data_IF_130971318354
#
_entry.id   IF_130971318354
#
_cell.length_a   1.000
_cell.length_b   1.000
_cell.length_c   1.000
_cell.angle_alpha   90.00
_cell.angle_beta   90.00
_cell.angle_gamma   90.00
#
_symmetry.space_group_name_H-M   'P 1'
#
loop_
_entity.id
_entity.type
_entity.pdbx_description
1 polymer ?
#
# COMPACT_ATOMS: atom_id res chain seq x y z
N UNK A 1 -13.98 -19.65 -27.28
CA UNK A 1 -14.85 -18.91 -26.63
C UNK A 1 -14.97 -18.02 -25.53
N UNK A 2 -14.21 -18.85 -24.55
CA UNK A 2 -13.73 -17.05 -23.29
C UNK A 2 -13.19 -16.08 -23.75
N UNK A 3 -11.82 -16.31 -24.64
CA UNK A 3 -11.03 -14.99 -25.37
C UNK A 3 -11.54 -14.24 -26.11
N UNK A 4 -12.71 -14.56 -26.92
CA UNK A 4 -13.79 -13.98 -27.81
C UNK A 4 -14.95 -13.11 -26.75
N UNK A 5 -14.94 -13.71 -25.97
CA UNK A 5 -16.10 -12.81 -24.88
C UNK A 5 -15.04 -11.84 -23.92
N UNK A 6 -13.81 -11.97 -23.57
CA UNK A 6 -13.02 -10.62 -23.06
C UNK A 6 -12.47 -9.64 -23.90
N UNK A 7 -12.55 -9.81 -25.15
CA UNK A 7 -12.18 -9.12 -26.17
C UNK A 7 -13.38 -8.19 -26.52
N UNK A 8 -14.53 -8.67 -26.79
CA UNK A 8 -15.71 -7.88 -26.63
C UNK A 8 -16.29 -6.77 -25.86
N UNK A 9 -15.71 -7.37 -24.61
CA UNK A 9 -16.46 -6.85 -22.98
C UNK A 9 -15.04 -5.62 -22.96
N UNK A 10 -13.74 -5.89 -22.95
CA UNK A 10 -12.53 -4.85 -23.77
C UNK A 10 -12.98 -3.66 -24.43
N UNK A 11 -13.27 -4.23 -25.46
CA UNK A 11 -13.83 -3.48 -26.58
C UNK A 11 -15.25 -1.95 -26.45
N UNK A 12 -15.56 -2.86 -26.03
CA UNK A 12 -16.98 -2.27 -25.37
C UNK A 12 -16.97 -1.01 -24.24
N UNK A 13 -16.07 -1.97 -23.05
CA UNK A 13 -15.72 -0.98 -21.91
C UNK A 13 -14.63 0.20 -22.61
N UNK A 14 -13.75 -0.01 -23.38
CA UNK A 14 -12.47 1.50 -23.84
C UNK A 14 -13.30 2.03 -24.56
N UNK A 15 -14.32 1.22 -25.37
CA UNK A 15 -15.60 2.41 -26.47
C UNK A 15 -16.51 3.24 -25.41
N UNK A 16 -16.51 2.81 -24.50
CA UNK A 16 -17.15 3.41 -23.37
C UNK A 16 -16.87 5.03 -22.69
N UNK A 17 -15.27 4.31 -22.06
CA UNK A 17 -14.61 4.76 -21.60
C UNK A 17 -13.89 6.29 -22.38
N UNK A 18 -13.47 5.87 -23.66
CA UNK A 18 -13.46 6.61 -24.55
C UNK A 18 -14.25 7.47 -24.95
N UNK A 19 -15.76 7.63 -24.99
CA UNK A 19 -17.10 8.38 -25.14
C UNK A 19 -17.23 9.17 -23.91
N UNK A 20 -16.49 8.76 -22.68
CA UNK A 20 -16.53 9.00 -21.39
C UNK A 20 -15.31 10.41 -21.58
N UNK A 21 -14.29 10.40 -22.03
CA UNK A 21 -13.44 11.16 -22.14
C UNK A 21 -13.49 12.18 -23.06
N UNK A 22 -14.17 11.96 -23.67
CA UNK A 22 -14.90 13.29 -25.49
C UNK A 22 -15.84 14.06 -24.66
N UNK A 23 -16.76 12.76 -23.95
CA UNK A 23 -18.33 13.78 -23.46
C UNK A 23 -17.32 14.74 -21.94
N UNK A 24 -16.48 14.68 -22.14
CA UNK A 24 -15.43 15.65 -20.35
C UNK A 24 -14.47 16.54 -21.00
N UNK A 25 -13.78 16.47 -22.19
CA UNK A 25 -12.98 17.12 -22.83
C UNK A 25 -13.46 18.71 -23.19
N UNK A 26 -12.73 19.44 -22.51
CA UNK A 26 -12.87 20.75 -22.66
C UNK A 26 -12.83 21.55 -24.30
N UNK A 27 -13.73 22.49 -24.58
CA UNK A 27 -14.06 23.01 -25.71
C UNK A 27 -12.67 23.53 -26.60
N UNK A 28 -11.88 24.17 -25.67
CA UNK A 28 -10.61 25.20 -26.35
C UNK A 28 -9.30 24.28 -26.11
N UNK A 29 -9.58 23.13 -26.26
CA UNK A 29 -8.05 21.78 -25.88
C UNK A 29 -8.29 21.07 -27.15
N UNK A 30 -7.40 21.17 -28.25
CA UNK A 30 -7.00 20.32 -29.12
C UNK A 30 -6.81 18.70 -28.90
N UNK A 31 -7.11 18.22 -27.73
CA UNK A 31 -7.05 17.22 -27.24
C UNK A 31 -7.76 16.88 -25.65
N UNK A 32 -7.89 15.45 -25.23
CA UNK A 32 -8.72 14.89 -24.47
C UNK A 32 -8.23 15.43 -23.19
N UNK A 33 -8.44 16.47 -22.04
CA UNK A 33 -7.91 16.61 -20.88
C UNK A 33 -7.76 15.51 -20.39
N UNK A 34 -8.42 14.56 -20.18
CA UNK A 34 -8.21 12.74 -19.53
C UNK A 34 -8.38 11.42 -20.44
N UNK A 35 -7.75 10.85 -20.88
CA UNK A 35 -7.89 9.98 -21.46
C UNK A 35 -7.93 8.53 -20.35
N UNK A 36 -9.17 7.97 -20.17
CA UNK A 36 -9.84 6.80 -19.22
C UNK A 36 -9.06 5.54 -19.76
N UNK A 37 -9.87 5.53 -21.07
CA UNK A 37 -9.60 4.04 -21.87
C UNK A 37 -7.92 3.19 -21.46
N UNK A 38 -6.94 4.28 -21.53
CA UNK A 38 -5.84 3.54 -21.37
C UNK A 38 -5.15 2.84 -20.15
N UNK A 39 -5.85 3.40 -19.20
CA UNK A 39 -5.88 3.33 -17.75
C UNK A 39 -6.72 1.71 -17.69
N UNK A 40 -8.02 1.61 -18.19
CA UNK A 40 -8.73 0.30 -18.29
C UNK A 40 -7.74 -1.10 -19.03
N UNK A 41 -7.31 -0.42 -19.96
CA UNK A 41 -6.06 -1.52 -20.67
C UNK A 41 -5.00 -2.11 -19.98
N UNK A 42 -4.31 -0.99 -19.27
CA UNK A 42 -3.27 -1.30 -18.69
C UNK A 42 -3.79 -2.05 -17.15
N UNK A 43 -4.34 -1.41 -16.59
CA UNK A 43 -5.44 -2.34 -15.21
C UNK A 43 -5.72 -3.64 -15.44
N UNK A 44 -6.38 -3.81 -16.57
CA UNK A 44 -6.71 -5.57 -16.79
C UNK A 44 -5.45 -6.27 -17.06
N UNK A 45 -4.41 -5.68 -17.85
CA UNK A 45 -3.34 -6.20 -18.76
C UNK A 45 -2.61 -6.54 -16.91
N UNK A 46 -2.61 -5.72 -15.85
CA UNK A 46 -1.62 -6.54 -14.62
C UNK A 46 -2.58 -6.95 -13.85
N UNK A 47 -3.91 -7.04 -13.92
CA UNK A 47 -4.80 -8.04 -12.89
C UNK A 47 -5.22 -9.83 -13.68
N UNK A 48 -4.82 -10.07 -15.01
CA UNK A 48 -5.29 -10.50 -15.71
C UNK A 48 -3.57 -11.63 -16.24
N UNK A 49 -3.47 -13.12 -16.02
CA UNK A 49 -2.47 -13.55 -16.07
C UNK A 49 -1.98 -13.59 -18.12
N UNK A 50 -0.85 -13.34 -18.22
CA UNK A 50 -0.29 -13.05 -19.47
C UNK A 50 -0.79 -13.56 -20.81
N UNK A 51 -1.52 -15.08 -20.31
CA UNK A 51 -2.12 -15.51 -21.67
C UNK A 51 -3.64 -15.32 -21.62
N UNK A 52 -4.00 -13.90 -21.33
CA UNK A 52 -5.35 -13.43 -21.49
C UNK A 52 -4.98 -11.97 -22.06
N UNK A 53 -3.55 -11.44 -22.17
CA UNK A 53 -2.89 -10.29 -22.94
C UNK A 53 -3.07 -9.90 -23.91
N UNK A 54 -3.66 -11.29 -25.01
CA UNK A 54 -3.84 -10.88 -26.04
C UNK A 54 -4.98 -11.17 -26.57
N UNK A 55 -5.66 -11.71 -26.05
CA UNK A 55 -7.46 -10.72 -26.02
C UNK A 55 -8.05 -9.15 -25.72
N UNK A 56 -6.93 -8.88 -24.29
CA UNK A 56 -7.55 -7.46 -23.66
C UNK A 56 -6.65 -6.85 -25.03
N UNK A 57 -5.51 -6.92 -25.47
CA UNK A 57 -4.90 -5.83 -26.68
C UNK A 57 -5.82 -6.03 -27.97
N UNK A 58 -6.35 -7.14 -27.97
CA UNK A 58 -7.60 -7.21 -29.08
C UNK A 58 -8.45 -6.62 -29.19
N UNK A 59 -8.98 -6.90 -27.52
CA UNK A 59 -10.12 -5.87 -27.15
C UNK A 59 -9.85 -4.06 -27.55
N UNK A 60 -8.75 -3.90 -26.89
CA UNK A 60 -8.35 -2.53 -26.92
C UNK A 60 -8.17 -1.51 -28.13
N UNK A 61 -7.59 -2.27 -28.91
CA UNK A 61 -7.41 -2.12 -30.48
C UNK A 61 -8.91 -2.58 -30.90
N UNK A 62 -9.57 -2.54 -31.11
CA UNK A 62 -10.90 -2.91 -31.87
C UNK A 62 -11.50 -1.59 -30.65
N UNK A 63 -11.65 -1.32 -29.86
CA UNK A 63 -12.28 -0.21 -29.43
C UNK A 63 -11.97 0.87 -29.33
N UNK A 64 -10.30 0.84 -29.79
CA UNK A 64 -9.68 2.40 -30.40
C UNK A 64 -10.10 2.48 -32.01
N UNK A 65 -9.84 1.81 -32.59
CA UNK A 65 -10.07 1.71 -34.34
C UNK A 65 -11.67 2.20 -34.11
N UNK A 66 -12.49 1.71 -33.35
CA UNK A 66 -14.09 1.69 -33.68
C UNK A 66 -13.97 3.02 -33.31
N UNK A 67 -13.57 3.55 -31.93
CA UNK A 67 -13.80 5.37 -31.56
C UNK A 67 -12.94 5.88 -32.47
N UNK A 68 -12.14 5.91 -32.92
CA UNK A 68 -11.61 6.68 -34.03
C UNK A 68 -12.10 6.69 -35.65
N UNK A 69 -12.56 5.95 -35.90
CA UNK A 69 -13.72 5.73 -37.22
C UNK A 69 -15.25 6.46 -36.51
N UNK A 70 -15.62 6.93 -35.62
CA UNK A 70 -16.59 7.31 -34.81
C UNK A 70 -16.39 9.02 -35.04
N UNK A 71 -15.41 8.72 -34.92
CA UNK A 71 -14.83 10.88 -34.23
C UNK A 71 -14.62 11.14 -35.77
N UNK A 72 -14.23 9.86 -37.05
CA UNK A 72 -14.37 10.77 -38.28
C UNK A 72 -12.56 10.65 -38.90
N UNK A 73 -12.19 10.06 -38.21
CA UNK A 73 -10.54 9.31 -38.20
C UNK A 73 -10.28 7.77 -39.18
N UNK A 74 -10.66 8.00 -40.56
CA UNK A 74 -10.73 7.16 -41.14
C UNK A 74 -9.93 6.56 -41.79
N UNK A 75 -8.09 6.95 -42.27
CA UNK A 75 -7.22 6.56 -42.19
C UNK A 75 -6.33 6.13 -40.87
N UNK A 76 -6.89 6.87 -40.16
CA UNK A 76 -5.83 6.79 -38.74
C UNK A 76 -6.23 5.91 -38.00
N UNK A 77 -7.76 5.29 -38.11
CA UNK A 77 -8.19 4.63 -36.88
C UNK A 77 -7.47 2.97 -36.93
N UNK A 78 -6.77 2.52 -37.65
CA UNK A 78 -5.81 1.58 -37.61
C UNK A 78 -4.53 1.70 -36.42
N UNK A 79 -3.69 2.86 -37.16
CA UNK A 79 -2.46 3.85 -36.60
C UNK A 79 -3.01 4.08 -34.75
N UNK A 80 -4.12 4.38 -34.57
CA UNK A 80 -5.35 4.78 -33.40
C UNK A 80 -4.55 3.57 -32.26
N UNK A 81 -5.26 2.66 -33.04
CA UNK A 81 -5.04 1.19 -32.33
C UNK A 81 -4.10 0.66 -31.79
N UNK A 82 -3.25 0.34 -33.19
CA UNK A 82 -1.73 0.03 -32.54
C UNK A 82 -0.85 0.90 -31.69
N UNK A 83 -1.23 2.13 -31.53
CA UNK A 83 -0.85 3.58 -30.44
C UNK A 83 -1.00 2.77 -29.67
N UNK A 84 -2.55 2.41 -29.51
CA UNK A 84 -2.78 1.85 -27.81
C UNK A 84 -2.71 0.99 -27.13
N UNK A 85 -2.43 -0.34 -27.94
CA UNK A 85 -1.66 -1.62 -27.63
C UNK A 85 -0.34 -1.75 -27.45
N UNK A 86 0.52 -0.89 -28.28
CA UNK A 86 1.91 -1.01 -28.11
C UNK A 86 2.39 0.18 -26.44
N UNK A 87 1.19 0.97 -26.45
CA UNK A 87 1.81 1.73 -25.53
C UNK A 87 1.53 1.13 -23.90
N UNK A 88 0.26 0.34 -23.77
CA UNK A 88 -0.59 -0.64 -22.73
C UNK A 88 0.43 -1.64 -22.61
N UNK A 89 0.84 -2.67 -23.91
CA UNK A 89 1.99 -3.60 -23.98
C UNK A 89 3.24 -3.25 -22.99
N UNK A 90 3.48 -2.17 -23.68
CA UNK A 90 4.74 -1.68 -22.96
C UNK A 90 4.91 -1.20 -21.89
N UNK A 91 3.86 -0.53 -21.06
CA UNK A 91 3.83 -0.03 -19.79
C UNK A 91 3.33 -1.23 -18.84
N UNK A 92 2.75 -2.33 -19.36
CA UNK A 92 2.49 -3.71 -18.56
C UNK A 92 3.49 -4.28 -18.47
N UNK A 93 4.45 -4.26 -19.64
CA UNK A 93 5.52 -5.06 -19.44
C UNK A 93 6.93 -4.34 -18.30
N UNK A 94 7.16 -3.38 -18.48
CA UNK A 94 7.88 -2.41 -17.57
C UNK A 94 7.28 -2.61 -16.14
N UNK A 95 6.48 -2.48 -15.82
CA UNK A 95 5.48 -2.90 -14.44
C UNK A 95 5.71 -4.27 -14.07
N UNK A 96 5.77 -5.09 -15.09
CA UNK A 96 5.73 -6.61 -14.40
C UNK A 96 7.25 -7.33 -14.49
N UNK A 97 8.00 -5.67 -14.66
CA UNK A 97 9.61 -6.12 -13.93
C UNK A 97 9.61 -5.63 -13.02
N UNK A 98 8.94 -4.67 -12.30
CA UNK A 98 8.68 -3.88 -10.94
C UNK A 98 8.47 -5.13 -9.65
N UNK A 99 6.95 -6.12 -10.59
CA UNK A 99 6.37 -6.24 -9.12
C UNK A 99 5.61 -7.89 -9.68
N UNK A 100 5.19 -8.24 -8.96
CA UNK A 100 4.70 -9.94 -9.66
C UNK A 100 3.17 -9.59 -10.44
N UNK A 101 2.70 -10.21 -11.24
CA UNK A 101 1.42 -10.36 -11.70
C UNK A 101 1.19 -11.81 -10.94
N UNK A 102 -0.30 -11.78 -10.75
CA UNK A 102 -1.39 -10.39 -10.66
C UNK A 102 -0.86 -9.84 -9.61
N UNK A 103 -1.14 -8.11 -10.39
CA UNK A 103 -0.58 -6.93 -9.24
C UNK A 103 -1.64 -6.59 -8.07
N UNK A 104 -1.44 -6.68 -6.53
CA UNK A 104 -2.57 -6.49 -5.35
C UNK A 104 -2.57 -5.24 -5.11
N UNK A 105 -1.24 -4.16 -5.40
CA UNK A 105 -0.93 -2.69 -4.81
C UNK A 105 -1.19 -3.11 -3.13
N UNK A 106 -0.47 -4.01 -2.68
CA UNK A 106 -0.38 -3.93 -0.86
C UNK A 106 0.63 -3.46 -0.80
N UNK A 107 2.04 -3.03 -1.15
CA UNK A 107 3.38 -3.03 -1.20
C UNK A 107 3.21 -1.36 -1.51
N UNK A 108 4.15 -0.03 -1.72
CA UNK A 108 5.37 0.72 -1.81
C UNK A 108 5.75 0.10 -3.10
N UNK A 109 6.11 -0.58 -3.49
CA UNK A 109 6.84 -1.30 -4.62
C UNK A 109 5.86 -1.49 -5.57
N UNK A 110 4.56 -2.36 -5.40
CA UNK A 110 3.69 -2.02 -6.25
C UNK A 110 3.13 -0.90 -7.06
N UNK A 111 2.93 -0.11 -6.09
CA UNK A 111 2.26 1.23 -6.18
C UNK A 111 3.48 2.29 -7.30
N UNK A 112 5.04 1.86 -6.90
CA UNK A 112 5.41 2.50 -7.95
C UNK A 112 5.52 1.90 -9.16
N UNK A 113 5.55 0.21 -9.10
CA UNK A 113 5.28 -0.32 -10.59
C UNK A 113 4.28 0.27 -11.18
N UNK A 114 3.16 0.42 -10.82
CA UNK A 114 2.10 1.05 -11.42
C UNK A 114 2.03 2.42 -11.84
N UNK A 115 2.84 3.15 -11.01
CA UNK A 115 3.17 4.95 -11.28
C UNK A 115 3.88 4.41 -12.69
N UNK A 116 5.17 4.46 -11.79
CA UNK A 116 6.36 4.30 -13.04
C UNK A 116 6.48 3.43 -13.67
N UNK A 117 6.32 2.11 -13.46
CA UNK A 117 6.63 1.20 -14.69
C UNK A 117 5.28 1.22 -15.22
N UNK A 118 4.34 1.40 -15.24
CA UNK A 118 3.25 1.06 -16.02
C UNK A 118 2.06 2.68 -16.40
N UNK A 119 2.34 3.60 -15.36
CA UNK A 119 1.14 5.15 -16.45
C UNK A 119 1.95 5.95 -17.03
N UNK A 120 3.60 5.99 -16.25
CA UNK A 120 4.22 7.02 -16.27
C UNK A 120 4.71 6.45 -17.96
N UNK A 121 5.02 5.13 -17.62
CA UNK A 121 5.99 5.00 -19.61
C UNK A 121 4.70 5.04 -20.75
N UNK A 122 3.90 4.08 -20.10
CA UNK A 122 2.50 4.47 -21.47
C UNK A 122 2.47 5.81 -21.44
N UNK A 123 1.97 6.52 -20.93
CA UNK A 123 2.27 8.01 -20.83
C UNK A 123 3.47 8.62 -21.71
N UNK A 124 4.06 8.19 -21.41
CA UNK A 124 5.67 9.10 -22.18
C UNK A 124 5.79 8.50 -23.97
N UNK A 125 5.71 6.94 -23.69
CA UNK A 125 5.74 6.61 -25.37
C UNK A 125 4.30 6.75 -25.73
N UNK A 126 3.22 7.07 -25.57
CA UNK A 126 2.67 7.31 -26.41
C UNK A 126 2.76 8.58 -26.74
N UNK A 127 3.08 10.01 -26.07
CA UNK A 127 2.84 11.23 -26.02
C UNK A 127 4.18 10.77 -27.26
N UNK A 128 5.23 10.17 -27.09
CA UNK A 128 6.42 10.69 -28.43
C UNK A 128 6.11 10.36 -29.70
N UNK A 129 5.40 8.89 -29.41
CA UNK A 129 4.64 9.07 -31.40
C UNK A 129 3.98 9.56 -31.57
N UNK A 130 2.92 10.04 -30.75
CA UNK A 130 1.77 10.97 -31.46
C UNK A 130 2.78 12.50 -31.55
N UNK A 131 3.30 13.03 -30.71
CA UNK A 131 4.36 14.36 -31.09
C UNK A 131 5.16 13.87 -31.97
N UNK A 132 5.32 12.79 -33.05
CA UNK A 132 6.51 12.67 -33.90
C UNK A 132 5.78 12.64 -34.92
N UNK A 133 4.20 11.92 -35.11
CA UNK A 133 3.63 12.06 -35.81
C UNK A 133 2.80 12.92 -36.20
N UNK A 134 2.52 14.15 -35.01
CA UNK A 134 2.07 15.26 -35.73
C UNK A 134 3.50 15.79 -36.11
N UNK A 135 4.63 16.12 -36.22
CA UNK A 135 5.54 16.48 -36.82
C UNK A 135 5.43 16.20 -38.00
N UNK A 136 5.69 15.04 -38.17
CA UNK A 136 6.02 14.02 -39.70
C UNK A 136 4.43 14.25 -40.85
N UNK A 137 3.78 14.68 -39.84
CA UNK A 137 2.52 14.77 -40.80
C UNK A 137 2.13 16.69 -41.22
N UNK A 138 3.40 17.05 -40.98
CA UNK A 138 3.25 18.59 -41.37
C UNK A 138 2.85 19.63 -39.88
N UNK A 139 2.37 18.57 -39.19
CA UNK A 139 2.19 19.29 -37.85
C UNK A 139 3.56 20.86 -36.94
N UNK A 140 3.03 21.69 -36.74
CA UNK A 140 4.31 22.55 -36.31
C UNK A 140 4.25 22.30 -34.60
N UNK A 141 2.62 21.27 -33.66
CA UNK A 141 2.66 21.88 -32.68
C UNK A 141 3.46 20.58 -31.85
N UNK A 142 4.73 19.68 -32.37
CA UNK A 142 5.04 18.39 -31.52
C UNK A 142 4.91 18.63 -29.77
N UNK A 143 5.47 19.71 -29.89
CA UNK A 143 5.89 19.69 -28.06
C UNK A 143 4.40 19.55 -27.27
N UNK A 144 3.35 20.49 -27.35
CA UNK A 144 1.88 20.71 -27.47
C UNK A 144 1.17 19.48 -27.27
N UNK A 145 1.66 18.63 -28.52
CA UNK A 145 0.74 17.44 -28.76
C UNK A 145 1.06 16.34 -27.81
N UNK A 146 2.51 16.43 -27.08
CA UNK A 146 3.73 15.31 -26.22
C UNK A 146 3.03 15.64 -25.23
N UNK A 147 2.88 16.83 -24.49
CA UNK A 147 2.20 17.77 -23.15
C UNK A 147 0.86 17.14 -23.25
N UNK A 148 -0.04 17.10 -23.71
CA UNK A 148 -1.24 17.14 -23.66
C UNK A 148 -1.22 15.24 -23.76
N UNK A 149 -0.98 14.36 -24.38
CA UNK A 149 -1.06 13.32 -24.71
C UNK A 149 -0.58 12.88 -23.15
N UNK A 150 1.13 12.61 -22.80
CA UNK A 150 1.07 12.50 -21.50
C UNK A 150 0.37 12.60 -20.06
N UNK A 151 -0.11 14.25 -20.33
CA UNK A 151 -0.97 14.38 -19.22
C UNK A 151 -2.49 13.64 -19.02
N UNK A 152 -2.67 13.72 -20.14
CA UNK A 152 -3.76 12.81 -20.07
C UNK A 152 -3.90 11.55 -20.01
N UNK A 153 -3.02 10.75 -20.85
CA UNK A 153 -2.94 9.44 -20.63
C UNK A 153 -2.50 8.86 -19.08
N UNK A 154 -1.48 9.66 -18.35
CA UNK A 154 -1.22 9.88 -17.24
C UNK A 154 -2.06 9.53 -15.91
N UNK A 155 -3.30 10.67 -16.29
CA UNK A 155 -4.05 11.00 -15.55
C UNK A 155 -5.07 9.96 -15.43
N UNK A 156 -5.94 9.89 -16.57
CA UNK A 156 -6.43 8.66 -16.64
C UNK A 156 -6.05 7.25 -16.91
N UNK A 157 -4.91 7.17 -16.69
CA UNK A 157 -4.02 5.84 -16.26
C UNK A 157 -4.23 5.93 -14.60
N UNK A 158 -3.71 6.76 -14.03
CA UNK A 158 -3.99 6.61 -12.39
C UNK A 158 -5.31 7.14 -11.65
N UNK A 159 -6.11 7.14 -12.53
CA UNK A 159 -7.45 7.33 -11.88
C UNK A 159 -8.35 5.29 -12.15
N UNK A 160 -8.34 5.12 -13.67
CA UNK A 160 -8.76 3.63 -13.90
C UNK A 160 -7.91 2.65 -13.93
N UNK A 161 -6.63 2.45 -13.86
CA UNK A 161 -5.58 0.91 -13.62
C UNK A 161 -5.99 0.72 -12.05
N UNK A 162 -5.70 1.34 -11.18
CA UNK A 162 -5.50 0.85 -9.76
C UNK A 162 -7.09 0.72 -9.38
N UNK A 163 -8.36 1.12 -9.98
CA UNK A 163 -9.66 1.10 -9.76
C UNK A 163 -10.07 -0.14 -10.55
N UNK A 164 -9.47 -0.45 -11.54
CA UNK A 164 -9.49 -1.81 -12.02
C UNK A 164 -8.99 -3.01 -10.75
N UNK A 165 -7.76 -2.93 -10.32
CA UNK A 165 -7.10 -3.82 -9.41
C UNK A 165 -7.46 -3.84 -7.85
N UNK A 166 -8.02 -2.71 -7.89
CA UNK A 166 -8.81 -2.60 -6.15
C UNK A 166 -10.21 -3.40 -6.33
N UNK A 167 -10.74 -3.37 -7.36
CA UNK A 167 -12.40 -3.84 -7.74
C UNK A 167 -12.45 -5.36 -8.46
N UNK A 168 -10.95 -5.81 -9.11
CA UNK A 168 -11.33 -7.04 -9.59
C UNK A 168 -11.28 -8.41 -8.42
N UNK A 169 -11.05 -8.00 -7.59
CA UNK A 169 -11.20 -9.13 -6.64
C UNK A 169 -12.33 -9.22 -5.59
N UNK A 170 -12.77 -8.23 -5.94
CA UNK A 170 -13.90 -7.45 -5.18
C UNK A 170 -15.30 -8.46 -5.12
N UNK A 171 -15.65 -9.48 -3.88
CA UNK A 171 -16.76 -10.43 -3.62
C UNK A 171 -17.77 -9.27 -3.16
N UNK A 172 -18.99 -9.67 -3.51
CA UNK A 172 -20.28 -8.79 -2.68
C UNK A 172 -20.05 -9.46 -1.04
N UNK A 173 -19.95 -8.90 -0.36
CA UNK A 173 -19.94 -9.57 1.13
C UNK A 173 -20.67 -8.52 2.05
N UNK A 174 -21.81 -8.84 2.64
CA UNK A 174 -22.43 -7.94 3.35
C UNK A 174 -21.18 -6.90 4.13
N UNK A 175 -21.27 -6.07 3.87
CA UNK A 175 -19.91 -4.99 4.73
C UNK A 175 -18.96 -4.88 3.43
N UNK A 176 -18.97 -5.41 2.43
CA UNK A 176 -17.41 -5.64 2.29
C UNK A 176 -16.55 -6.32 2.67
N UNK A 177 -17.09 -7.23 3.62
CA UNK A 177 -15.89 -7.61 4.61
C UNK A 177 -15.20 -7.11 5.80
N UNK A 178 -15.67 -5.67 5.74
CA UNK A 178 -15.14 -5.26 6.52
C UNK A 178 -16.13 -5.37 8.09
N UNK A 179 -15.74 -5.28 9.30
CA UNK A 179 -16.58 -4.97 10.37
C UNK A 179 -17.70 -3.54 10.40
N UNK A 180 -18.59 -3.86 11.21
CA UNK A 180 -19.51 -2.55 10.73
C UNK A 180 -19.02 -1.65 10.82
N UNK A 181 -18.74 -1.03 12.20
CA UNK A 181 -18.31 0.44 12.70
C UNK A 181 -17.40 0.78 11.67
N UNK A 182 -16.37 0.33 10.87
CA UNK A 182 -15.43 0.52 9.80
C UNK A 182 -16.21 1.09 8.56
N UNK A 183 -17.10 -0.15 8.26
CA UNK A 183 -17.60 -0.06 7.30
C UNK A 183 -18.75 1.27 7.63
N UNK A 184 -19.20 1.86 8.20
CA UNK A 184 -20.10 2.78 9.31
C UNK A 184 -19.19 4.19 8.70
N UNK A 185 -17.86 4.20 9.28
CA UNK A 185 -17.01 5.36 9.27
C UNK A 185 -16.86 5.61 8.31
N UNK A 186 -16.41 4.59 7.09
CA UNK A 186 -16.05 4.55 5.89
C UNK A 186 -17.23 5.15 5.40
N UNK A 187 -18.23 5.16 5.39
CA UNK A 187 -19.52 5.41 4.83
C UNK A 187 -19.56 6.57 5.19
N UNK A 188 -19.50 7.39 6.27
CA UNK A 188 -19.21 8.54 6.22
C UNK A 188 -18.30 9.64 6.21
N UNK A 189 -17.30 9.02 5.78
CA UNK A 189 -15.77 9.63 5.31
C UNK A 189 -16.31 9.80 3.84
N UNK A 190 -16.96 8.72 3.22
CA UNK A 190 -17.34 9.10 1.80
C UNK A 190 -18.73 9.84 1.85
N UNK A 191 -19.67 10.12 2.43
CA UNK A 191 -20.20 11.34 2.14
C UNK A 191 -19.68 12.40 1.94
N UNK A 192 -18.80 12.80 3.06
CA UNK A 192 -18.09 14.02 3.61
C UNK A 192 -17.46 14.82 2.49
N UNK A 193 -16.73 13.44 1.65
CA UNK A 193 -15.72 13.69 0.47
C UNK A 193 -16.21 13.89 -0.66
N UNK A 194 -17.31 13.12 -0.99
CA UNK A 194 -18.60 13.76 -1.82
C UNK A 194 -19.75 14.82 -1.58
N UNK A 195 -19.84 15.60 -0.38
CA UNK A 195 -20.23 16.43 -0.40
C UNK A 195 -18.93 17.82 -0.39
N UNK A 196 -18.05 17.88 0.20
CA UNK A 196 -16.92 18.64 0.11
C UNK A 196 -16.28 18.79 -1.03
N UNK A 197 -16.23 18.06 -2.20
CA UNK A 197 -16.01 18.16 -3.33
C UNK A 197 -17.01 18.79 -4.11
N UNK A 198 -18.53 18.31 -3.82
CA UNK A 198 -19.21 18.52 -4.66
C UNK A 198 -19.57 20.30 -4.70
N UNK A 199 -19.32 20.54 -3.11
CA UNK A 199 -19.38 21.58 -2.76
C UNK A 199 -18.41 23.02 -3.34
N UNK A 200 -17.45 22.01 -3.37
CA UNK A 200 -16.26 23.06 -3.65
C UNK A 200 -16.13 23.41 -5.16
N UNK A 201 -16.77 22.24 -5.67
CA UNK A 201 -16.44 22.33 -7.62
C UNK A 201 -18.25 22.93 -7.97
N UNK A 202 -18.67 22.77 -7.25
CA UNK A 202 -20.55 23.07 -7.46
C UNK A 202 -20.21 25.22 -8.23
N UNK A 203 -19.22 25.90 -6.95
CA UNK A 203 -19.43 27.35 -6.71
C UNK A 203 -18.49 27.44 -7.88
N UNK A 204 -19.31 29.06 -8.03
CA UNK A 204 -18.94 29.92 -9.21
C UNK A 204 -17.54 30.59 -8.23
N UNK A 205 -16.30 30.81 -9.15
CA UNK A 205 -15.10 31.87 -8.49
C UNK A 205 -15.22 33.32 -7.51
N UNK A 206 -16.46 33.49 -7.86
CA UNK A 206 -16.71 34.45 -6.86
C UNK A 206 -17.73 34.05 -5.89
N UNK A 207 -18.05 33.11 -5.65
CA UNK A 207 -19.21 32.61 -5.14
C UNK A 207 -18.68 32.10 -3.57
N UNK A 208 -17.55 31.84 -3.12
CA UNK A 208 -16.92 31.99 -2.05
C UNK A 208 -16.26 33.37 -1.13
N UNK A 209 -17.04 33.96 -0.31
CA UNK A 209 -16.09 34.56 0.64
C UNK A 209 -15.45 35.98 0.48
N UNK A 210 -15.45 36.63 -0.82
CA UNK A 210 -14.70 37.17 -1.56
C UNK A 210 -13.48 36.93 -2.02
N UNK A 211 -13.95 35.57 -3.22
CA UNK A 211 -12.89 34.66 -4.04
C UNK A 211 -11.51 34.32 -3.45
N UNK A 212 -10.86 34.75 -2.11
CA UNK A 212 -9.37 34.24 -1.47
C UNK A 212 -9.44 33.01 -0.98
N UNK A 213 -10.85 32.86 -0.21
CA UNK A 213 -10.88 31.72 0.58
C UNK A 213 -11.15 30.87 0.29
N UNK A 214 -11.63 30.29 -0.89
CA UNK A 214 -12.37 29.30 -1.57
C UNK A 214 -11.33 28.45 -2.29
N UNK A 215 -10.46 29.54 -2.68
CA UNK A 215 -8.95 28.33 -3.30
C UNK A 215 -7.77 27.65 -2.16
N UNK A 216 -8.47 28.19 -1.30
CA UNK A 216 -7.63 27.19 -0.03
C UNK A 216 -7.94 26.31 0.40
N UNK A 217 -9.27 26.06 0.21
CA UNK A 217 -10.01 24.79 0.32
C UNK A 217 -9.54 24.17 -0.41
N UNK A 218 -9.35 24.58 -1.29
CA UNK A 218 -9.30 23.24 -2.61
C UNK A 218 -8.37 21.77 -2.25
N UNK A 219 -7.95 22.06 -1.40
CA UNK A 219 -7.48 20.69 -0.49
C UNK A 219 -8.04 20.13 0.75
N UNK A 220 -9.41 20.39 0.95
CA UNK A 220 -10.28 20.02 1.98
C UNK A 220 -10.67 18.52 1.56
N UNK A 221 -11.03 18.44 0.79
CA UNK A 221 -11.29 17.05 0.40
C UNK A 221 -10.62 15.68 0.41
N UNK A 222 -9.15 16.22 0.35
CA UNK A 222 -8.12 15.32 0.35
C UNK A 222 -8.27 14.92 1.76
N UNK A 223 -8.71 15.21 2.75
CA UNK A 223 -8.80 14.89 3.78
C UNK A 223 -9.56 13.98 4.43
N UNK A 224 -11.11 13.97 3.42
CA UNK A 224 -11.99 12.85 3.90
C UNK A 224 -11.75 11.96 3.23
N UNK A 225 -10.95 11.97 1.37
CA UNK A 225 -10.27 10.67 1.05
C UNK A 225 -9.29 10.13 1.72
N UNK A 226 -8.56 10.77 2.72
CA UNK A 226 -7.68 10.06 3.51
C UNK A 226 -8.04 9.10 4.51
N UNK A 227 -9.29 9.92 5.50
CA UNK A 227 -9.80 8.79 6.25
C UNK A 227 -10.79 7.82 5.47
N UNK A 228 -11.14 8.09 4.35
CA UNK A 228 -11.74 7.10 3.34
C UNK A 228 -10.88 5.79 3.05
N UNK A 229 -9.50 6.12 2.76
CA UNK A 229 -8.06 5.65 2.33
C UNK A 229 -7.79 4.69 3.46
N UNK A 230 -7.62 5.23 4.77
CA UNK A 230 -7.86 4.51 5.91
C UNK A 230 -8.32 3.64 6.34
N UNK A 231 -9.60 4.00 5.63
CA UNK A 231 -10.72 2.81 6.46
C UNK A 231 -11.03 1.75 5.59
N UNK A 232 -11.35 1.95 3.78
CA UNK A 232 -11.76 1.43 3.27
C UNK A 232 -10.95 0.61 2.05
N UNK A 233 -9.46 1.35 2.74
CA UNK A 233 -8.03 0.65 2.05
C UNK A 233 -8.04 1.46 0.22
N UNK A 234 -7.20 0.61 0.06
CA UNK A 234 -7.47 0.96 -1.68
C UNK A 234 -8.91 1.44 -2.20
N UNK A 235 -9.56 0.41 -2.04
CA UNK A 235 -10.78 0.42 -2.77
C UNK A 235 -11.66 1.39 -2.96
N UNK A 236 -11.79 2.32 -1.57
CA UNK A 236 -12.12 3.67 -1.16
C UNK A 236 -11.42 4.77 -1.91
N UNK A 237 -9.87 4.61 -1.26
CA UNK A 237 -8.82 5.63 -2.09
C UNK A 237 -9.51 5.94 -3.62
N UNK A 238 -9.44 4.67 -4.46
CA UNK A 238 -9.52 4.54 -5.67
C UNK A 238 -11.11 5.09 -6.48
N UNK A 239 -12.28 4.47 -5.36
CA UNK A 239 -13.63 4.97 -5.60
C UNK A 239 -13.55 7.19 -5.57
N UNK A 240 -12.94 7.36 -4.11
CA UNK A 240 -12.59 8.91 -4.36
C UNK A 240 -11.71 9.08 -5.52
N UNK A 241 -10.83 9.02 -5.79
CA UNK A 241 -10.39 9.06 -6.87
C UNK A 241 -11.02 9.34 -8.25
N UNK A 242 -11.80 8.56 -8.44
CA UNK A 242 -12.57 8.34 -9.69
C UNK A 242 -13.66 9.59 -10.06
N UNK A 243 -14.65 9.36 -8.52
CA UNK A 243 -15.77 10.25 -8.10
C UNK A 243 -15.07 11.30 -8.48
N UNK A 244 -13.76 11.97 -7.95
CA UNK A 244 -13.63 13.00 -7.40
C UNK A 244 -13.04 13.85 -8.92
N UNK A 245 -12.65 13.05 -9.71
CA UNK A 245 -12.10 13.39 -11.24
C UNK A 245 -13.21 13.44 -12.01
N UNK A 246 -14.18 12.80 -11.92
CA UNK A 246 -15.50 13.58 -12.85
C UNK A 246 -16.18 14.52 -12.32
N UNK A 247 -16.41 14.51 -10.44
CA UNK A 247 -16.69 16.21 -10.38
C UNK A 247 -15.67 17.53 -10.53
N UNK A 248 -14.65 17.13 -10.76
CA UNK A 248 -13.84 18.48 -10.98
C UNK A 248 -13.70 18.53 -12.60
N UNK A 249 -13.69 17.42 -13.29
CA UNK A 249 -14.11 17.77 -14.90
C UNK A 249 -15.58 17.96 -14.99
N UNK A 250 -16.52 17.83 -15.09
CA UNK A 250 -17.88 18.12 -14.52
C UNK A 250 -17.93 19.73 -14.48
N UNK A 251 -17.80 19.99 -13.43
CA UNK A 251 -17.93 21.10 -13.33
C UNK A 251 -16.87 22.45 -13.60
N UNK A 252 -15.77 21.88 -14.08
CA UNK A 252 -14.43 22.65 -14.78
C UNK A 252 -15.25 23.04 -15.94
N UNK A 253 -15.32 21.74 -16.53
CA UNK A 253 -16.48 21.90 -18.03
C UNK A 253 -16.72 23.35 -18.28
N UNK A 254 -18.19 22.94 -16.99
CA UNK A 254 -19.16 24.20 -17.12
C UNK A 254 -18.52 25.52 -16.47
N UNK A 255 -17.39 26.01 -16.46
CA UNK A 255 -17.38 27.04 -15.94
C UNK A 255 -17.29 27.14 -14.57
N UNK A 256 -17.58 26.26 -13.50
CA UNK A 256 -17.35 26.30 -12.25
C UNK A 256 -15.93 25.52 -11.75
N UNK A 257 -15.91 26.05 -10.61
CA UNK A 257 -15.21 25.44 -9.49
C UNK A 257 -13.78 26.35 -9.60
N UNK A 258 -12.88 25.62 -8.73
CA UNK A 258 -11.76 26.75 -8.45
C UNK A 258 -10.42 26.65 -9.92
N UNK A 259 -11.16 25.61 -10.44
CA UNK A 259 -10.31 25.77 -12.07
C UNK A 259 -10.67 26.80 -13.35
N UNK A 260 -12.29 26.84 -12.89
CA UNK A 260 -12.49 28.07 -14.14
C UNK A 260 -12.35 28.89 -14.18
N UNK A 261 -11.39 29.76 -15.02
CA UNK A 261 -11.17 30.80 -15.65
C UNK A 261 -11.51 32.18 -15.17
N UNK A 262 -10.78 32.83 -13.94
CA UNK A 262 -10.74 34.20 -13.53
C UNK A 262 -9.96 34.85 -14.22
N UNK A 263 -10.82 36.15 -14.40
CA UNK A 263 -10.82 37.22 -15.48
C UNK A 263 -9.16 37.51 -14.50
N UNK A 264 -7.88 37.75 -15.84
CA UNK A 264 -6.49 38.03 -15.25
C UNK A 264 -5.75 36.54 -14.52
N UNK A 265 -5.98 35.31 -14.55
CA UNK A 265 -5.37 34.20 -14.59
C UNK A 265 -5.09 33.20 -15.54
N UNK A 266 -3.64 33.58 -15.93
CA UNK A 266 -2.99 33.45 -16.95
C UNK A 266 -2.98 31.72 -16.90
N UNK A 267 -3.14 31.29 -15.76
CA UNK A 267 -3.80 29.39 -16.09
C UNK A 267 -4.26 28.34 -17.28
N UNK A 268 -3.82 27.29 -17.43
CA UNK A 268 -5.14 26.59 -18.13
C UNK A 268 -5.68 25.74 -17.67
N UNK A 269 -7.02 25.86 -17.55
CA UNK A 269 -8.25 24.71 -16.68
C UNK A 269 -7.87 22.97 -16.85
N UNK A 270 -7.49 23.13 -17.78
CA UNK A 270 -6.97 21.29 -18.02
C UNK A 270 -6.04 20.99 -17.54
N UNK A 271 -4.93 21.66 -17.97
CA UNK A 271 -3.88 21.67 -16.89
C UNK A 271 -3.83 21.30 -15.10
N UNK A 272 -4.47 22.20 -14.78
CA UNK A 272 -4.93 22.46 -13.35
C UNK A 272 -5.93 21.77 -12.58
N UNK A 273 -6.76 21.15 -13.78
CA UNK A 273 -7.53 19.82 -13.16
C UNK A 273 -6.84 18.55 -13.51
N UNK A 274 -6.20 18.78 -14.47
CA UNK A 274 -4.89 17.66 -14.66
C UNK A 274 -3.98 17.21 -13.66
N UNK A 275 -3.42 18.26 -12.75
CA UNK A 275 -2.46 18.48 -11.98
C UNK A 275 -3.60 17.90 -10.42
N UNK A 276 -5.01 18.26 -10.38
CA UNK A 276 -5.37 18.56 -9.45
C UNK A 276 -5.63 16.62 -9.04
N UNK A 277 -6.23 16.11 -10.48
CA UNK A 277 -6.74 14.98 -10.39
C UNK A 277 -5.24 13.63 -9.78
N UNK A 278 -4.21 14.25 -10.69
CA UNK A 278 -3.25 13.59 -10.31
C UNK A 278 -2.62 13.32 -8.84
N UNK A 279 -2.52 14.67 -8.17
CA UNK A 279 -2.09 14.36 -6.72
C UNK A 279 -3.25 14.14 -6.23
N UNK A 280 -4.27 14.15 -6.25
CA UNK A 280 -5.77 13.22 -5.38
C UNK A 280 -5.40 12.11 -5.19
N UNK A 281 -5.33 11.80 -7.28
CA UNK A 281 -5.70 10.35 -6.91
C UNK A 281 -4.01 9.09 -6.40
N UNK A 282 -2.81 10.12 -6.41
CA UNK A 282 -1.54 9.37 -5.58
C UNK A 282 -1.46 9.75 -4.59
N UNK A 283 -2.02 10.65 -3.61
CA UNK A 283 -1.72 10.47 -2.54
C UNK A 283 -3.22 9.84 -2.03
N UNK A 284 -4.36 9.39 -2.05
CA UNK A 284 -5.32 8.45 -1.84
C UNK A 284 -4.74 7.51 -2.29
N UNK A 285 -4.00 6.80 -2.87
CA UNK A 285 -3.07 5.41 -3.53
C UNK A 285 -2.09 5.25 -2.42
N UNK A 286 -1.44 6.45 -1.96
CA UNK A 286 0.01 6.26 -1.16
C UNK A 286 -0.92 5.66 0.39
N UNK A 287 -1.56 6.43 0.52
CA UNK A 287 -2.44 6.24 2.20
C UNK A 287 -2.76 5.09 2.24
N UNK A 288 -3.45 4.90 1.26
CA UNK A 288 -4.48 3.33 1.21
C UNK A 288 -2.75 2.27 1.20
N UNK A 289 -2.05 2.17 0.58
CA UNK A 289 -0.96 1.39 0.36
C UNK A 289 -0.33 0.86 1.46
N UNK A 290 0.74 2.50 1.89
CA UNK A 290 1.17 2.36 3.41
C UNK A 290 0.10 1.70 4.32
N UNK A 291 -0.89 1.91 4.57
CA UNK A 291 -1.59 1.93 5.61
C UNK A 291 -1.91 0.16 5.34
N UNK A 292 -2.13 -0.14 4.27
CA UNK A 292 -2.31 -1.87 3.95
C UNK A 292 -0.86 -2.21 4.06
N UNK A 293 0.19 -2.09 3.65
CA UNK A 293 1.39 -2.77 4.37
C UNK A 293 2.15 -2.60 6.22
N UNK A 294 1.71 -1.57 6.59
CA UNK A 294 1.33 -1.59 7.88
C UNK A 294 0.95 -2.61 8.68
N UNK A 295 -0.51 -2.76 8.30
CA UNK A 295 -1.35 -3.89 8.20
C UNK A 295 -0.97 -5.22 8.34
N UNK A 296 -0.37 -5.18 7.18
CA UNK A 296 0.38 -6.46 6.78
C UNK A 296 1.46 -6.88 7.67
N UNK A 297 2.57 -6.06 7.95
CA UNK A 297 3.71 -6.22 8.66
C UNK A 297 3.02 -6.49 10.37
N UNK A 298 2.31 -5.22 10.43
CA UNK A 298 1.86 -5.60 12.31
C UNK A 298 1.38 -7.09 11.97
N UNK A 299 0.07 -7.70 11.55
CA UNK A 299 -0.42 -8.99 11.32
C UNK A 299 0.98 -10.13 11.47
N UNK A 300 1.97 -10.31 10.54
CA UNK A 300 3.28 -11.03 10.98
C UNK A 300 3.76 -11.08 12.15
N UNK A 301 4.03 -9.84 12.74
CA UNK A 301 4.38 -9.86 13.83
C UNK A 301 4.08 -10.55 14.69
N UNK A 302 2.57 -10.49 14.80
CA UNK A 302 1.56 -11.11 15.87
C UNK A 302 1.42 -12.97 15.68
N UNK A 303 1.49 -13.19 14.33
CA UNK A 303 1.56 -14.41 14.25
C UNK A 303 2.87 -14.85 14.65
N UNK A 304 4.05 -14.16 14.23
CA UNK A 304 5.88 -14.66 14.64
C UNK A 304 5.63 -14.82 16.55
N UNK A 305 4.89 -13.98 17.22
CA UNK A 305 4.85 -13.72 18.51
C UNK A 305 3.66 -14.72 18.76
N UNK A 306 2.77 -15.24 18.32
CA UNK A 306 2.29 -16.59 18.91
C UNK A 306 2.13 -17.69 18.49
N UNK A 307 3.52 -18.02 17.19
CA UNK A 307 4.41 -18.86 16.81
C UNK A 307 5.58 -19.34 17.96
N UNK A 308 5.80 -18.15 18.36
CA UNK A 308 7.03 -18.14 19.26
C UNK A 308 6.82 -18.88 20.54
N UNK A 309 5.86 -18.31 21.09
CA UNK A 309 4.75 -18.70 22.38
C UNK A 309 4.49 -20.10 22.30
N UNK A 310 4.08 -20.27 21.49
CA UNK A 310 3.63 -21.70 21.50
C UNK A 310 5.09 -22.58 21.29
N UNK A 311 5.39 -22.65 20.68
CA UNK A 311 6.77 -23.40 20.60
C UNK A 311 7.11 -23.38 22.05
N UNK A 312 7.69 -22.19 22.74
CA UNK A 312 8.10 -21.52 24.08
C UNK A 312 6.94 -22.83 25.02
N UNK A 313 5.80 -22.46 25.11
CA UNK A 313 5.22 -23.69 25.54
C UNK A 313 5.28 -25.15 25.61
N UNK A 314 5.28 -25.33 24.32
CA UNK A 314 5.10 -26.62 23.57
C UNK A 314 6.37 -27.83 24.44
N UNK A 315 8.13 -26.81 24.71
CA UNK A 315 8.64 -27.36 25.19
C UNK A 315 9.76 -27.03 26.31
N UNK A 316 8.67 -26.55 27.38
CA UNK A 316 9.03 -26.72 28.74
C UNK A 316 9.78 -25.54 28.39
N UNK A 317 10.04 -24.24 27.96
CA UNK A 317 11.10 -23.44 27.46
C UNK A 317 10.27 -22.45 28.65
N UNK A 318 11.52 -21.11 29.14
CA UNK A 318 11.19 -19.81 29.67
C UNK A 318 12.01 -18.36 28.97
N UNK A 319 11.62 -17.91 27.78
CA UNK A 319 12.33 -16.71 27.28
C UNK A 319 12.64 -15.65 28.18
N UNK A 320 13.57 -15.23 27.82
CA UNK A 320 13.49 -13.42 28.87
C UNK A 320 14.30 -12.72 27.89
N UNK A 321 14.11 -11.29 28.17
CA UNK A 321 14.80 -10.60 27.26
C UNK A 321 14.76 -9.42 29.02
N UNK A 322 15.92 -9.44 29.10
CA UNK A 322 16.72 -8.50 29.88
C UNK A 322 17.32 -6.53 29.49
N UNK A 323 17.04 -5.94 29.65
CA UNK A 323 17.00 -4.54 29.69
C UNK A 323 18.64 -4.07 31.14
N UNK A 324 20.41 -4.30 30.84
CA UNK A 324 20.68 -3.70 31.68
C UNK A 324 20.71 -2.51 31.76
N UNK A 325 20.61 -1.38 31.34
CA UNK A 325 20.31 -0.01 31.47
C UNK A 325 19.35 0.07 32.75
N UNK A 326 17.91 -0.39 32.59
CA UNK A 326 16.87 0.13 33.18
C UNK A 326 16.87 -1.03 34.13
N UNK A 327 17.93 -2.36 34.30
CA UNK A 327 17.14 -3.19 35.22
C UNK A 327 15.70 -3.96 34.81
N UNK A 328 15.26 -3.48 33.88
CA UNK A 328 13.93 -4.28 33.48
C UNK A 328 14.25 -5.81 32.83
N UNK A 329 13.17 -6.60 33.04
CA UNK A 329 13.30 -7.87 32.56
C UNK A 329 11.75 -8.42 32.20
N UNK A 330 11.98 -8.52 30.81
CA UNK A 330 10.39 -9.34 30.39
C UNK A 330 10.55 -10.47 30.24
N UNK A 331 9.62 -11.87 30.77
CA UNK A 331 9.96 -13.11 30.74
C UNK A 331 8.45 -13.03 30.16
N UNK A 332 8.34 -14.32 29.18
CA UNK A 332 7.39 -15.31 28.03
C UNK A 332 7.90 -16.51 28.49
N UNK A 333 6.17 -17.65 28.72
CA UNK A 333 6.38 -18.62 28.72
C UNK A 333 5.36 -19.17 29.95
N UNK A 334 5.54 -20.36 30.47
CA UNK A 334 4.52 -21.00 31.26
C UNK A 334 5.48 -20.74 33.05
N UNK A 335 5.79 -19.45 33.14
CA UNK A 335 6.46 -19.97 34.68
C UNK A 335 5.60 -19.98 35.70
N UNK A 336 4.27 -19.88 35.48
CA UNK A 336 3.42 -19.72 36.67
C UNK A 336 3.30 -21.58 37.02
N UNK A 337 3.13 -22.32 35.59
CA UNK A 337 2.97 -23.89 35.97
C UNK A 337 4.43 -24.12 36.33
N UNK A 338 5.90 -23.73 35.94
CA UNK A 338 7.35 -24.07 36.04
C UNK A 338 7.70 -24.17 37.25
N UNK A 339 7.48 -22.37 37.81
CA UNK A 339 8.20 -22.16 38.82
C UNK A 339 7.27 -21.17 39.63
N UNK A 340 5.91 -21.74 39.48
CA UNK A 340 4.92 -20.79 40.73
C UNK A 340 4.86 -19.87 40.70
N UNK A 341 5.40 -19.06 39.92
CA UNK A 341 4.98 -17.58 39.80
C UNK A 341 4.54 -17.17 38.18
N UNK A 342 3.73 -16.15 38.23
CA UNK A 342 3.14 -15.51 36.99
C UNK A 342 4.00 -15.04 36.59
N UNK A 343 4.43 -14.47 35.09
CA UNK A 343 5.52 -13.70 34.43
C UNK A 343 5.92 -12.45 34.67
N UNK A 344 4.15 -12.04 34.93
CA UNK A 344 4.08 -10.26 35.40
C UNK A 344 4.76 -9.65 36.58
N UNK A 345 5.22 -11.09 37.84
CA UNK A 345 5.43 -10.64 38.63
C UNK A 345 7.16 -10.63 39.13
N UNK A 346 7.91 -10.89 37.29
CA UNK A 346 9.24 -10.77 37.06
C UNK A 346 9.47 -10.27 36.21
N UNK A 347 9.81 -8.65 36.96
CA UNK A 347 9.90 -7.60 36.20
C UNK A 347 11.44 -7.01 36.21
N UNK A 348 12.36 -7.75 37.10
CA UNK A 348 13.57 -7.47 37.07
C UNK A 348 14.07 -8.43 37.42
N UNK A 349 15.71 -8.09 37.18
CA UNK A 349 16.70 -9.23 37.41
C UNK A 349 16.29 -9.39 38.84
N UNK A 350 16.51 -8.86 39.55
CA UNK A 350 15.80 -8.92 40.94
C UNK A 350 15.25 -10.23 41.05
N UNK A 351 14.00 -9.75 40.73
CA UNK A 351 12.80 -10.52 40.83
C UNK A 351 13.29 -12.50 40.28
N UNK A 352 13.47 -12.24 39.34
CA UNK A 352 14.36 -13.41 38.66
C UNK A 352 15.47 -13.99 39.71
N UNK A 353 16.73 -13.47 40.20
CA UNK A 353 17.16 -14.31 41.05
C UNK A 353 16.89 -14.57 42.30
N UNK A 354 15.54 -14.04 42.66
CA UNK A 354 14.97 -14.46 43.82
C UNK A 354 14.41 -15.78 43.42
N UNK A 355 13.94 -16.29 42.88
CA UNK A 355 13.37 -17.53 42.49
C UNK A 355 14.37 -18.87 42.60
N UNK A 356 15.65 -18.34 42.14
CA UNK A 356 16.96 -19.32 42.62
C UNK A 356 17.04 -19.75 43.84
N UNK A 357 17.62 -20.51 43.91
CA UNK A 357 18.05 -21.23 45.29
C UNK A 357 19.50 -20.82 45.56
N UNK A 358 19.29 -20.21 47.20
CA UNK A 358 20.22 -19.24 47.70
C UNK A 358 21.58 -19.38 47.49
N UNK A 359 22.16 -20.95 47.04
CA UNK A 359 23.55 -21.05 46.69
C UNK A 359 23.49 -20.94 45.30
N UNK A 360 22.57 -20.62 44.44
CA UNK A 360 23.19 -19.99 43.35
C UNK A 360 22.80 -18.79 43.27
N UNK A 361 22.60 -17.99 43.71
CA UNK A 361 22.03 -16.66 43.34
C UNK A 361 23.39 -15.44 43.03
N UNK A 362 24.57 -15.98 43.91
CA UNK A 362 25.37 -14.93 43.62
C UNK A 362 26.20 -15.71 42.76
N UNK A 363 26.61 -16.94 41.86
CA UNK A 363 26.82 -17.30 40.80
C UNK A 363 26.42 -16.64 39.76
N UNK A 364 24.86 -16.72 39.76
CA UNK A 364 24.44 -16.61 38.94
C UNK A 364 24.30 -14.61 38.50
N UNK A 365 24.47 -14.05 39.65
CA UNK A 365 24.12 -12.21 39.57
C UNK A 365 25.63 -12.06 38.80
N UNK A 366 26.76 -12.51 39.40
CA UNK A 366 27.77 -12.38 38.60
C UNK A 366 28.16 -12.77 37.09
N UNK A 367 27.19 -13.85 36.42
CA UNK A 367 27.11 -14.19 34.99
C UNK A 367 26.02 -13.30 34.27
N UNK A 368 25.17 -12.93 35.01
CA UNK A 368 24.33 -11.80 34.42
C UNK A 368 25.20 -10.19 34.09
N UNK A 369 26.11 -10.01 35.65
CA UNK A 369 27.10 -8.94 34.82
C UNK A 369 28.05 -9.10 33.80
N UNK A 370 28.59 -10.13 34.08
CA UNK A 370 29.55 -10.54 32.76
C UNK A 370 28.92 -10.29 31.02
N UNK A 371 27.24 -10.63 31.32
CA UNK A 371 26.46 -11.15 30.17
C UNK A 371 26.30 -9.12 29.72
N UNK A 372 25.99 -8.66 31.09
CA UNK A 372 25.49 -6.78 30.82
C UNK A 372 27.15 -6.16 30.45
N UNK A 373 28.24 -6.59 30.45
CA UNK A 373 29.29 -6.08 30.15
C UNK A 373 29.65 -6.59 28.89
N UNK A 374 28.77 -7.47 28.11
CA UNK A 374 29.22 -7.97 26.49
C UNK A 374 30.54 -9.03 26.29
N UNK A 375 30.69 -9.53 27.69
CA UNK A 375 31.66 -10.47 27.77
C UNK A 375 31.03 -12.47 28.23
N UNK A 376 30.82 -12.54 26.74
CA UNK A 376 30.52 -14.37 26.68
C UNK A 376 29.80 -13.99 25.19
N UNK A 377 29.68 -14.54 24.43
CA UNK A 377 29.09 -14.52 22.91
C UNK A 377 28.39 -15.77 22.67
N UNK A 378 28.47 -16.88 23.74
CA UNK A 378 27.46 -17.62 23.99
C UNK A 378 27.83 -18.78 25.29
N UNK A 379 26.77 -17.79 26.30
CA UNK A 379 27.29 -18.28 27.68
C UNK A 379 25.89 -19.43 28.00
N UNK A 380 26.31 -20.02 28.79
CA UNK A 380 25.22 -21.41 29.44
C UNK A 380 25.32 -21.24 30.56
N UNK A 381 24.65 -20.61 31.38
CA UNK A 381 24.82 -20.94 33.18
C UNK A 381 23.77 -21.99 33.72
N UNK A 382 24.19 -23.33 34.26
CA UNK A 382 22.86 -23.90 34.79
C UNK A 382 22.45 -23.77 36.68
N UNK A 383 21.78 -23.62 37.10
CA UNK A 383 21.00 -23.11 38.18
C UNK A 383 20.51 -23.88 38.96
N UNK A 384 19.82 -23.72 39.80
CA UNK A 384 18.39 -24.42 40.41
C UNK A 384 17.78 -23.51 41.04
N UNK A 385 16.53 -23.74 40.27
CA UNK A 385 15.35 -22.66 41.04
C UNK A 385 14.22 -23.74 41.66
N UNK A 386 13.40 -22.63 42.54
CA UNK A 386 12.44 -23.36 43.13
C UNK A 386 10.95 -23.83 42.37
N UNK A 387 10.59 -24.68 42.47
CA UNK A 387 9.42 -25.62 41.76
C UNK A 387 8.41 -25.23 42.68
N UNK A 388 7.10 -25.19 41.86
CA UNK A 388 5.46 -24.39 42.61
C UNK A 388 5.44 -25.02 43.84
N UNK A 389 6.18 -26.59 43.79
CA UNK A 389 6.04 -27.45 45.09
C UNK A 389 6.96 -27.28 45.66
N UNK A 390 7.85 -25.89 45.37
CA UNK A 390 8.65 -26.01 46.92
C UNK A 390 10.55 -27.23 46.71
N UNK A 391 9.95 -28.00 45.53
CA UNK A 391 11.18 -28.38 45.14
C UNK A 391 12.21 -28.20 44.11
N UNK A 392 13.70 -28.26 44.45
CA UNK A 392 14.42 -28.07 43.29
C UNK A 392 14.06 -28.37 41.90
N UNK A 393 14.59 -27.08 40.86
CA UNK A 393 14.46 -27.97 39.42
C UNK A 393 15.44 -27.30 39.16
N UNK A 394 16.27 -27.95 38.29
CA UNK A 394 17.73 -27.81 37.25
C UNK A 394 16.81 -26.85 36.05
N UNK A 395 17.86 -26.13 35.83
CA UNK A 395 17.58 -24.74 34.96
C UNK A 395 18.83 -24.75 34.30
N UNK A 396 19.00 -24.65 32.81
CA UNK A 396 19.55 -24.54 32.09
C UNK A 396 19.55 -22.59 31.51
N UNK A 397 20.20 -22.26 31.35
CA UNK A 397 20.10 -20.77 30.89
C UNK A 397 20.93 -20.64 29.59
N UNK A 398 20.58 -20.38 28.52
CA UNK A 398 21.22 -19.90 27.35
C UNK A 398 20.85 -18.63 26.80
N UNK A 399 22.11 -17.56 26.92
CA UNK A 399 21.76 -16.30 26.71
C UNK A 399 22.86 -15.73 25.54
N UNK A 400 22.56 -14.41 24.67
CA UNK A 400 22.95 -13.67 23.63
C UNK A 400 22.87 -12.09 24.39
N UNK A 401 23.59 -11.39 24.37
CA UNK A 401 23.43 -10.16 23.82
C UNK A 401 23.43 -9.66 22.44
N UNK A 402 22.41 -8.87 22.45
CA UNK A 402 22.02 -7.86 21.28
C UNK A 402 22.99 -6.24 21.39
N UNK A 403 23.56 -5.99 20.66
CA UNK A 403 23.87 -5.05 20.47
C UNK A 403 23.20 -4.01 19.33
N UNK A 404 23.33 -2.63 19.50
CA UNK A 404 22.76 -1.99 18.39
C UNK A 404 24.14 -1.47 17.66
N UNK A 405 23.23 -0.60 16.42
CA UNK A 405 24.13 -0.21 15.12
C UNK A 405 25.44 0.13 16.04
N UNK A 406 25.74 1.03 17.22
CA UNK A 406 27.07 1.71 17.30
C UNK A 406 27.74 0.78 18.01
N UNK A 407 27.52 -0.92 18.49
CA UNK A 407 28.09 -1.91 19.04
C UNK A 407 27.39 -1.55 20.52
N UNK A 408 26.71 -0.79 20.70
CA UNK A 408 26.49 -0.96 22.49
C UNK A 408 25.68 -1.89 22.80
N UNK A 409 25.63 -2.18 23.79
CA UNK A 409 24.91 -3.33 24.50
C UNK A 409 23.90 -3.45 24.91
N UNK A 410 22.45 -3.30 24.16
CA UNK A 410 21.23 -2.95 24.03
C UNK A 410 20.01 -4.01 24.75
N UNK A 411 20.47 -4.95 24.03
CA UNK A 411 19.53 -6.24 25.68
C UNK A 411 20.55 -7.58 25.70
N UNK A 412 19.89 -8.39 26.93
CA UNK A 412 20.27 -9.35 26.55
C UNK A 412 18.86 -10.58 26.70
N UNK A 413 19.19 -11.71 25.28
CA UNK A 413 17.51 -12.19 25.32
C UNK A 413 18.40 -14.14 25.78
N UNK A 414 17.57 -14.20 26.79
CA UNK A 414 17.66 -15.94 27.04
C UNK A 414 16.59 -16.79 26.96
N UNK A 415 16.96 -18.21 26.83
CA UNK A 415 15.88 -18.86 27.04
C UNK A 415 16.74 -19.99 28.20
N UNK A 416 15.67 -20.55 28.91
CA UNK A 416 15.70 -21.05 29.93
C UNK A 416 15.00 -22.43 29.56
N UNK A 417 15.77 -23.37 29.88
CA UNK A 417 15.10 -24.82 30.12
C UNK A 417 15.11 -25.24 31.71
N UNK A 418 13.67 -25.82 31.97
CA UNK A 418 13.29 -26.41 33.12
C UNK A 418 13.47 -27.65 33.31
N UNK A 419 14.25 -28.48 34.07
CA UNK A 419 13.78 -29.60 34.15
C UNK A 419 13.67 -30.52 35.70
N UNK A 420 13.61 -31.33 36.03
CA UNK A 420 13.33 -32.11 37.19
C UNK A 420 14.85 -32.43 37.69
N UNK A 421 14.74 -32.06 39.02
CA UNK A 421 16.71 -32.41 39.30
C UNK A 421 17.26 -33.41 39.23
N UNK A 422 16.50 -34.78 39.48
CA UNK A 422 17.07 -35.67 38.93
C UNK A 422 17.46 -36.57 37.79
N UNK A 423 17.54 -34.95 36.84
CA UNK A 423 17.61 -35.27 35.49
C UNK A 423 19.16 -34.14 34.93
N UNK A 424 19.55 -33.66 36.29
CA UNK A 424 20.35 -32.88 36.14
C UNK A 424 22.11 -33.22 36.19
N UNK A 425 22.34 -34.40 36.45
CA UNK A 425 23.67 -35.00 36.59
C UNK A 425 23.36 -35.40 35.06
N UNK A 426 23.15 -35.86 34.04
CA UNK A 426 22.89 -36.13 32.16
C UNK A 426 23.09 -34.79 31.61
N UNK A 427 22.36 -33.31 32.07
CA UNK A 427 22.75 -32.26 31.75
C UNK A 427 24.66 -31.62 32.38
N UNK A 428 24.88 -32.26 33.32
CA UNK A 428 26.62 -31.67 33.59
C UNK A 428 27.35 -32.39 32.60
N UNK A 429 26.40 -33.66 31.98
CA UNK A 429 28.05 -34.24 31.13
C UNK A 429 27.60 -33.78 29.65
N UNK A 430 26.75 -32.79 29.23
CA UNK A 430 27.00 -32.60 27.73
C UNK A 430 27.57 -31.03 27.92
N UNK A 431 28.36 -30.57 28.84
CA UNK A 431 28.86 -29.08 28.70
C UNK A 431 30.64 -29.13 29.02
N UNK A 432 31.25 -30.10 29.09
CA UNK A 432 32.49 -30.80 28.93
C UNK A 432 33.10 -30.66 27.33
#
# INVERSE_FOLDING_TARGET
MHLFIVTVFVAAGYLALSGLSAALAFSHADAWTVWFASGLTLGLLLVRPRTSWIAILAGAFVGAAVFALLIGGRLDALGYGALEVLTAAAGAWVASRMTNLPAHLDHPRDLAALVFGGALSQAIIGALIAAIWNVTSGGTQGVATFRLWALSNFAGTLIVAPLVIAWAQFRPKRSGGLPMPAFGGGAIACALFLASIFLLFRAGPDDYLGGNVGRGLIYEPVIFMALLALVWGLRGATFAAAAGALIALIFTKAGKGPFAGIQGYLGDPALEAQAYIVAISLTGMLIAVLAASQRVAAREAREWQTRFEAAIGAHRLIAYEWDPASGRMVVTGDTAQLLGTAPARIATLADWLALLMPDDRERAAVRFDQRAQGRGEEDSISYLVMGPDGAPLAASDEARAIVDHDGELHRVVGLVRVAPARLADGLRAWGQ
#
